data_IF_443453927136
#
_entry.id   IF_443453927136
#
_cell.length_a   1.000
_cell.length_b   1.000
_cell.length_c   1.000
_cell.angle_alpha   90.00
_cell.angle_beta   90.00
_cell.angle_gamma   90.00
#
_symmetry.space_group_name_H-M   'P 1'
#
loop_
_entity.id
_entity.type
_entity.pdbx_description
1 polymer ?
#
# COMPACT_ATOMS: atom_id res chain seq x y z
N UNK A 1 21.88 47.38 -26.50
CA UNK A 1 22.54 46.39 -26.57
C UNK A 1 21.62 45.17 -26.78
N UNK A 2 22.16 44.73 -27.75
CA UNK A 2 21.09 43.73 -27.96
C UNK A 2 22.14 41.73 -27.95
N UNK A 3 21.26 41.26 -27.08
CA UNK A 3 22.15 39.77 -26.62
C UNK A 3 21.67 38.66 -27.51
N UNK A 4 21.94 38.44 -28.67
CA UNK A 4 21.91 37.48 -29.42
C UNK A 4 22.44 35.93 -28.83
N UNK A 5 21.13 35.56 -28.59
CA UNK A 5 21.53 34.07 -27.78
C UNK A 5 22.10 33.26 -29.32
N UNK A 6 22.82 32.75 -28.89
CA UNK A 6 23.38 31.28 -30.40
C UNK A 6 23.10 30.31 -29.65
N UNK A 7 21.75 29.37 -30.61
CA UNK A 7 21.30 28.15 -30.17
C UNK A 7 22.17 26.98 -30.56
N UNK A 8 22.66 26.16 -30.03
CA UNK A 8 23.60 25.40 -30.15
C UNK A 8 23.09 24.28 -30.76
N UNK A 9 23.75 23.35 -31.28
CA UNK A 9 23.25 22.50 -32.81
C UNK A 9 22.05 21.26 -31.65
N UNK A 10 21.29 20.85 -32.60
CA UNK A 10 20.74 19.22 -31.79
C UNK A 10 21.39 18.30 -31.82
N UNK A 11 20.78 17.47 -30.90
CA UNK A 11 21.54 16.54 -30.93
C UNK A 11 20.76 14.96 -32.04
N UNK A 12 21.64 14.03 -32.69
CA UNK A 12 21.08 13.23 -33.92
C UNK A 12 20.53 11.94 -32.92
N UNK A 13 19.32 11.53 -34.19
CA UNK A 13 18.59 9.99 -33.38
C UNK A 13 19.15 9.15 -33.45
N UNK A 14 19.09 8.35 -32.27
CA UNK A 14 19.57 7.10 -32.56
C UNK A 14 19.12 6.15 -33.56
N UNK A 15 19.86 4.93 -33.99
CA UNK A 15 19.58 4.18 -35.42
C UNK A 15 18.59 3.12 -34.96
N UNK A 16 17.77 3.22 -36.60
CA UNK A 16 16.60 2.45 -36.08
C UNK A 16 17.26 1.09 -36.75
N UNK A 17 16.57 0.32 -35.29
CA UNK A 17 16.75 -1.24 -35.51
C UNK A 17 15.64 -2.03 -36.21
N UNK A 18 15.71 -2.48 -37.01
CA UNK A 18 14.41 -3.06 -37.71
C UNK A 18 14.45 -4.32 -37.39
N UNK A 19 13.20 -4.88 -37.02
CA UNK A 19 12.58 -6.37 -36.91
C UNK A 19 12.73 -6.87 -37.60
N UNK A 20 13.46 -8.55 -37.50
CA UNK A 20 13.36 -9.41 -38.44
C UNK A 20 11.63 -10.11 -38.17
N UNK A 21 10.69 -9.75 -39.18
CA UNK A 21 9.53 -10.53 -39.54
C UNK A 21 10.22 -12.19 -40.12
N UNK A 22 9.47 -12.97 -39.47
CA UNK A 22 9.59 -14.41 -39.97
C UNK A 22 8.71 -15.23 -39.60
N UNK A 23 7.37 -16.00 -40.31
CA UNK A 23 6.44 -17.35 -40.50
C UNK A 23 6.04 -17.18 -39.04
N UNK A 24 4.93 -17.13 -39.88
CA UNK A 24 3.86 -18.25 -40.10
C UNK A 24 3.64 -19.91 -40.10
N UNK A 25 2.89 -20.51 -39.48
CA UNK A 25 2.49 -21.79 -39.59
C UNK A 25 1.47 -22.29 -38.41
N UNK A 26 0.29 -23.26 -38.90
CA UNK A 26 -0.80 -23.35 -38.66
C UNK A 26 -1.47 -23.58 -37.21
N UNK A 27 -2.66 -23.18 -37.02
CA UNK A 27 -3.98 -23.70 -36.12
C UNK A 27 -3.74 -25.08 -36.17
N UNK A 28 -3.75 -25.70 -34.70
CA UNK A 28 -4.33 -27.37 -35.10
C UNK A 28 -5.70 -27.11 -33.93
N UNK A 29 -6.64 -26.62 -34.34
CA UNK A 29 -7.83 -26.63 -33.52
C UNK A 29 -7.94 -27.91 -33.26
N UNK A 30 -8.12 -28.23 -31.60
CA UNK A 30 -8.67 -29.58 -31.41
C UNK A 30 -9.97 -29.43 -30.76
N UNK A 31 -11.24 -30.85 -31.36
CA UNK A 31 -12.70 -30.41 -31.48
C UNK A 31 -13.44 -30.56 -30.10
N UNK A 32 -14.52 -29.78 -30.47
CA UNK A 32 -15.09 -29.47 -28.87
C UNK A 32 -15.83 -30.85 -28.61
N UNK A 33 -15.74 -30.78 -27.04
CA UNK A 33 -16.50 -32.19 -26.35
C UNK A 33 -18.03 -32.35 -26.69
N UNK A 34 -18.47 -33.33 -27.48
CA UNK A 34 -20.13 -33.21 -27.64
C UNK A 34 -20.79 -33.39 -26.19
N UNK A 35 -22.41 -32.74 -26.46
CA UNK A 35 -23.01 -32.78 -25.09
C UNK A 35 -23.88 -34.38 -25.00
N UNK A 36 -23.66 -34.62 -23.79
CA UNK A 36 -23.89 -35.50 -23.08
C UNK A 36 -25.64 -35.55 -22.80
N UNK A 37 -26.64 -36.57 -23.11
CA UNK A 37 -28.54 -35.93 -22.95
C UNK A 37 -28.93 -35.88 -21.48
N UNK A 38 -30.28 -35.53 -21.07
CA UNK A 38 -30.52 -34.95 -20.18
C UNK A 38 -31.18 -36.41 -19.50
N UNK A 39 -30.75 -36.66 -18.19
CA UNK A 39 -31.44 -37.95 -17.37
C UNK A 39 -32.04 -36.72 -16.34
N UNK A 40 -33.62 -36.84 -16.55
CA UNK A 40 -34.73 -37.02 -15.86
C UNK A 40 -34.50 -38.28 -15.38
N UNK A 41 -35.07 -38.58 -13.94
CA UNK A 41 -36.43 -38.92 -13.67
C UNK A 41 -37.06 -38.25 -12.69
N UNK A 42 -37.96 -38.17 -12.86
CA UNK A 42 -39.29 -37.95 -11.86
C UNK A 42 -38.96 -38.22 -10.62
N UNK A 43 -39.91 -37.19 -9.50
CA UNK A 43 -40.61 -37.56 -8.42
C UNK A 43 -40.83 -38.64 -7.59
N UNK A 44 -40.24 -38.72 -6.25
CA UNK A 44 -41.01 -38.58 -5.15
C UNK A 44 -40.88 -37.27 -4.05
N UNK A 45 -41.74 -36.86 -3.66
CA UNK A 45 -42.32 -35.94 -2.43
C UNK A 45 -42.59 -37.05 -1.38
N UNK A 46 -41.58 -36.96 -0.46
CA UNK A 46 -41.43 -37.83 0.81
C UNK A 46 -41.76 -36.58 1.78
N UNK A 47 -42.76 -36.18 2.06
CA UNK A 47 -42.98 -34.93 3.36
C UNK A 47 -42.79 -35.83 4.97
N UNK A 48 -41.47 -36.07 4.93
CA UNK A 48 -40.47 -36.51 5.96
C UNK A 48 -39.91 -34.71 6.78
N UNK A 49 -40.68 -34.59 7.88
CA UNK A 49 -40.83 -33.75 9.08
C UNK A 49 -39.87 -34.57 10.02
N UNK A 50 -38.71 -34.72 9.80
CA UNK A 50 -37.91 -35.16 10.92
C UNK A 50 -37.33 -34.08 11.72
N UNK A 51 -38.32 -33.28 12.18
CA UNK A 51 -37.93 -32.41 13.53
C UNK A 51 -36.29 -33.39 14.79
N UNK A 52 -35.26 -33.64 14.07
CA UNK A 52 -34.15 -33.77 14.64
C UNK A 52 -33.41 -32.82 14.92
N UNK A 53 -33.64 -32.94 16.98
CA UNK A 53 -33.13 -31.66 17.61
C UNK A 53 -32.06 -31.60 17.68
N UNK A 54 -31.82 -30.37 17.19
CA UNK A 54 -30.07 -29.68 17.10
C UNK A 54 -29.33 -30.37 18.21
N UNK A 55 -28.00 -31.35 17.63
CA UNK A 55 -27.26 -31.88 18.08
C UNK A 55 -26.79 -30.55 18.57
N UNK A 56 -25.78 -30.35 20.13
CA UNK A 56 -25.04 -29.25 20.17
C UNK A 56 -23.59 -29.89 20.07
N UNK A 57 -23.06 -29.87 19.10
CA UNK A 57 -21.43 -29.83 19.03
C UNK A 57 -20.96 -29.66 17.62
N UNK A 58 -21.82 -29.10 17.04
CA UNK A 58 -20.49 -28.63 15.50
C UNK A 58 -20.31 -27.29 15.69
N UNK A 59 -18.62 -26.92 15.66
CA UNK A 59 -17.95 -25.47 15.89
C UNK A 59 -18.60 -24.88 15.00
N UNK A 60 -18.78 -23.72 15.16
CA UNK A 60 -19.19 -22.63 14.34
C UNK A 60 -18.75 -22.51 12.91
N UNK A 61 -19.09 -22.28 11.14
CA UNK A 61 -18.19 -22.50 10.14
C UNK A 61 -17.36 -21.30 10.26
N UNK A 62 -16.32 -21.41 10.40
CA UNK A 62 -14.89 -20.32 10.27
C UNK A 62 -15.47 -19.07 9.71
N UNK A 63 -15.03 -17.84 9.82
CA UNK A 63 -15.40 -16.54 8.77
C UNK A 63 -15.11 -16.92 7.51
N UNK A 64 -15.62 -16.28 6.85
CA UNK A 64 -15.20 -15.95 5.05
C UNK A 64 -14.50 -15.36 5.04
N UNK A 65 -13.15 -15.98 4.39
CA UNK A 65 -12.15 -15.52 3.93
C UNK A 65 -11.87 -15.12 2.54
N UNK A 66 -11.32 -14.29 2.31
CA UNK A 66 -11.45 -13.59 0.62
C UNK A 66 -11.37 -14.80 -0.18
N UNK A 67 -10.42 -15.60 -0.15
CA UNK A 67 -10.87 -17.02 -1.36
C UNK A 67 -11.52 -17.62 -1.04
N UNK A 68 -12.18 -18.05 -0.51
CA UNK A 68 -13.38 -18.74 -0.09
C UNK A 68 -14.77 -17.53 -0.55
N UNK A 69 -14.63 -16.52 -0.85
CA UNK A 69 -15.96 -16.44 -2.07
C UNK A 69 -16.32 -16.44 -3.59
N UNK A 70 -17.34 -16.46 -3.96
CA UNK A 70 -17.40 -16.67 -5.16
C UNK A 70 -16.60 -15.97 -6.35
N UNK A 71 -16.01 -16.30 -7.22
CA UNK A 71 -15.37 -15.58 -8.31
C UNK A 71 -15.44 -14.09 -8.61
N UNK A 72 -17.38 -14.17 -8.62
CA UNK A 72 -18.05 -13.05 -9.06
C UNK A 72 -17.89 -11.82 -8.03
N UNK A 73 -17.69 -12.09 -6.99
CA UNK A 73 -17.38 -10.87 -5.70
C UNK A 73 -15.97 -10.93 -5.53
N UNK A 74 -15.03 -11.70 -5.94
CA UNK A 74 -13.57 -11.39 -5.92
C UNK A 74 -13.23 -10.70 -6.77
N UNK A 75 -13.71 -10.98 -8.46
CA UNK A 75 -14.05 -10.00 -8.98
C UNK A 75 -14.14 -8.25 -8.96
N UNK A 76 -14.93 -7.75 -8.11
CA UNK A 76 -15.77 -6.87 -7.96
C UNK A 76 -15.15 -5.97 -7.06
N UNK A 77 -14.45 -7.02 -6.05
CA UNK A 77 -13.39 -6.56 -5.07
C UNK A 77 -11.94 -6.05 -5.65
N UNK A 78 -11.33 -7.07 -6.39
CA UNK A 78 -10.52 -6.86 -7.08
C UNK A 78 -10.49 -5.09 -8.43
N UNK A 79 -11.55 -5.29 -8.70
CA UNK A 79 -11.82 -4.15 -9.64
C UNK A 79 -11.70 -2.77 -8.83
N UNK A 80 -11.96 -2.82 -7.48
CA UNK A 80 -11.95 -1.59 -6.73
C UNK A 80 -10.45 -1.16 -5.91
N UNK A 81 -9.62 -2.09 -6.45
CA UNK A 81 -8.58 -1.59 -5.33
C UNK A 81 -7.30 -0.92 -6.45
N UNK A 82 -6.77 0.46 -5.86
CA UNK A 82 -5.71 1.13 -6.30
C UNK A 82 -4.55 -0.03 -6.92
N UNK A 83 -3.63 1.02 -7.62
CA UNK A 83 -2.57 0.08 -8.19
C UNK A 83 -1.85 -1.08 -7.14
N UNK A 84 -1.04 -0.05 -6.17
CA UNK A 84 -0.33 -0.78 -5.42
C UNK A 84 -0.78 -1.66 -4.20
N UNK A 85 -2.41 -2.05 -4.12
CA UNK A 85 -2.95 -2.59 -3.48
C UNK A 85 -3.45 -3.99 -4.39
N UNK A 86 -3.76 -3.74 -5.98
CA UNK A 86 -4.32 -4.75 -6.15
C UNK A 86 -2.47 -5.19 -6.73
N UNK A 87 -1.43 -4.98 -6.94
CA UNK A 87 -0.11 -5.60 -6.79
C UNK A 87 -0.31 -6.22 -6.02
N UNK A 88 -0.21 -5.78 -4.72
CA UNK A 88 0.11 -6.13 -3.23
C UNK A 88 -0.74 -7.67 -3.34
N UNK A 89 -2.16 -7.35 -3.71
CA UNK A 89 -3.04 -9.17 -3.51
C UNK A 89 -2.40 -9.88 -4.85
N UNK A 90 -1.88 -9.88 -6.09
CA UNK A 90 -1.68 -9.96 -6.70
C UNK A 90 -0.80 -11.47 -6.34
N UNK A 91 0.29 -10.80 -5.59
CA UNK A 91 1.82 -11.58 -4.98
C UNK A 91 0.84 -12.14 -3.40
N UNK A 92 -0.32 -12.19 -3.14
CA UNK A 92 -0.19 -13.09 -1.97
C UNK A 92 -0.96 -14.68 -2.20
N UNK A 93 -1.32 -14.95 -3.40
CA UNK A 93 -1.71 -16.22 -3.66
C UNK A 93 -1.71 -16.47 -5.18
N UNK A 94 -1.68 -17.40 -5.83
CA UNK A 94 -1.40 -17.76 -6.97
C UNK A 94 -2.55 -17.94 -7.80
N UNK A 95 -4.31 -18.07 -7.34
CA UNK A 95 -5.39 -17.29 -7.59
C UNK A 95 -5.32 -16.08 -7.49
N UNK A 96 -4.69 -15.71 -6.98
CA UNK A 96 -4.83 -13.27 -7.30
C UNK A 96 -4.01 -13.15 -8.14
N UNK A 97 -3.31 -13.95 -8.33
CA UNK A 97 -2.23 -13.97 -9.31
C UNK A 97 -2.66 -13.84 -10.69
N UNK A 98 -3.63 -14.79 -11.25
CA UNK A 98 -4.39 -14.77 -12.17
C UNK A 98 -5.49 -14.00 -12.54
N UNK A 99 -6.37 -14.06 -11.26
CA UNK A 99 -7.59 -13.48 -11.53
C UNK A 99 -7.34 -11.87 -11.85
N UNK A 100 -6.49 -11.19 -10.80
CA UNK A 100 -6.27 -9.60 -10.31
C UNK A 100 -5.24 -8.90 -11.88
N UNK A 101 -6.34 -7.92 -12.23
CA UNK A 101 -5.66 -7.05 -13.41
C UNK A 101 -5.03 -5.72 -12.35
N UNK A 102 -3.41 -5.93 -13.26
CA UNK A 102 -2.80 -4.48 -12.67
C UNK A 102 -2.47 -4.16 -13.91
N UNK A 103 -3.23 -3.82 -15.14
CA UNK A 103 -3.09 -3.09 -16.31
C UNK A 103 -2.78 -1.78 -16.23
N UNK A 104 -2.68 -1.25 -17.65
CA UNK A 104 -1.73 -0.23 -17.91
C UNK A 104 -3.03 1.15 -17.16
N UNK A 105 -4.30 0.71 -17.52
CA UNK A 105 -5.24 1.70 -17.22
C UNK A 105 -4.81 1.79 -15.44
N UNK A 106 -5.27 0.89 -14.37
CA UNK A 106 -4.77 1.23 -13.40
C UNK A 106 -3.87 1.61 -13.07
N UNK A 107 -2.57 1.90 -13.87
CA UNK A 107 -1.04 2.81 -12.81
C UNK A 107 -1.40 3.71 -13.67
N UNK A 108 -1.80 3.90 -14.49
CA UNK A 108 -1.82 5.35 -15.59
C UNK A 108 -3.20 6.14 -14.28
N UNK A 109 -4.44 5.15 -13.68
CA UNK A 109 -5.32 5.91 -13.09
C UNK A 109 -4.80 6.49 -11.91
N UNK A 110 -3.59 5.44 -11.36
CA UNK A 110 -3.08 5.66 -9.88
C UNK A 110 -2.14 6.96 -9.96
N UNK A 111 -1.26 6.93 -10.70
CA UNK A 111 -0.29 8.11 -11.11
C UNK A 111 -0.96 9.59 -11.04
N UNK A 112 -2.49 9.91 -12.29
CA UNK A 112 -3.00 11.06 -12.00
C UNK A 112 -3.64 11.08 -10.24
N UNK A 113 -4.23 10.10 -9.74
CA UNK A 113 -5.01 10.12 -8.69
C UNK A 113 -3.85 10.83 -7.41
N UNK A 114 -1.90 10.27 -7.92
CA UNK A 114 -1.25 10.49 -6.81
C UNK A 114 -0.65 12.03 -7.04
N UNK A 115 -0.69 12.44 -8.21
CA UNK A 115 -0.23 14.30 -9.02
C UNK A 115 -1.80 14.83 -8.23
N UNK A 116 -2.73 14.48 -8.31
CA UNK A 116 -3.99 15.21 -7.55
C UNK A 116 -3.68 15.07 -5.98
N UNK A 117 -3.52 14.71 -5.66
CA UNK A 117 -2.66 14.27 -3.83
C UNK A 117 -1.85 15.16 -3.71
N UNK A 118 -1.11 15.59 -4.60
CA UNK A 118 0.06 16.22 -4.42
C UNK A 118 1.26 15.05 -3.85
N UNK A 119 1.52 14.03 -3.83
CA UNK A 119 1.87 12.91 -3.60
C UNK A 119 3.30 13.02 -4.01
N UNK A 120 4.47 12.47 -3.81
CA UNK A 120 5.83 12.79 -4.03
C UNK A 120 5.63 11.37 -5.62
N UNK A 121 6.33 11.61 -6.54
CA UNK A 121 6.10 11.20 -7.56
C UNK A 121 6.90 9.90 -7.41
N UNK A 122 6.71 8.38 -7.52
CA UNK A 122 7.87 6.94 -7.24
C UNK A 122 8.34 7.49 -8.46
N UNK A 123 8.85 7.85 -9.57
CA UNK A 123 10.03 7.89 -10.32
C UNK A 123 10.50 9.36 -10.40
N UNK A 124 10.86 10.13 -8.80
CA UNK A 124 11.58 11.39 -8.98
C UNK A 124 12.83 11.17 -10.16
N UNK A 125 12.58 11.84 -11.19
CA UNK A 125 13.62 12.31 -12.46
C UNK A 125 13.96 11.12 -13.78
N UNK A 126 12.90 9.84 -13.31
CA UNK A 126 12.83 9.68 -15.06
C UNK A 126 11.60 8.91 -15.19
N UNK A 127 11.19 8.39 -16.50
CA UNK A 127 10.02 8.00 -16.29
C UNK A 127 9.03 6.65 -16.35
N UNK A 128 7.98 6.56 -16.01
CA UNK A 128 7.69 5.03 -15.19
C UNK A 128 7.52 4.61 -16.51
N UNK A 129 7.93 2.94 -16.81
CA UNK A 129 7.45 2.10 -17.65
C UNK A 129 6.31 1.14 -17.47
N UNK A 130 5.36 1.48 -18.28
CA UNK A 130 3.69 0.86 -18.07
C UNK A 130 4.23 -0.64 -18.70
N UNK A 131 5.05 -0.87 -18.89
CA UNK A 131 4.71 -2.01 -20.12
C UNK A 131 5.04 -3.39 -19.01
N UNK A 132 4.82 -3.35 -18.11
CA UNK A 132 4.84 -4.95 -16.81
C UNK A 132 5.37 -3.98 -15.27
N UNK A 133 4.54 -4.76 -14.52
CA UNK A 133 4.26 -4.37 -12.90
C UNK A 133 5.92 -4.60 -12.41
N UNK A 134 6.91 -5.56 -13.47
CA UNK A 134 8.79 -5.67 -12.80
C UNK A 134 9.07 -3.94 -13.12
N UNK A 135 8.43 -3.39 -14.22
CA UNK A 135 9.57 -2.14 -15.12
C UNK A 135 9.15 -0.89 -14.35
N UNK A 136 7.51 -1.11 -14.07
CA UNK A 136 6.93 -0.24 -13.50
C UNK A 136 7.66 0.76 -12.46
N UNK A 137 8.00 2.40 -12.82
CA UNK A 137 8.82 3.20 -11.81
C UNK A 137 9.77 2.15 -10.92
N UNK A 138 10.12 1.29 -11.52
CA UNK A 138 11.70 0.91 -11.57
C UNK A 138 11.96 0.40 -9.93
N UNK A 139 10.89 -0.30 -9.11
CA UNK A 139 11.02 -0.01 -7.55
C UNK A 139 10.33 0.87 -6.56
N UNK A 140 10.03 2.23 -7.53
CA UNK A 140 9.67 3.17 -6.09
C UNK A 140 8.31 2.79 -6.07
N UNK A 141 7.52 2.13 -6.68
CA UNK A 141 6.36 1.41 -6.08
C UNK A 141 5.99 0.92 -4.66
N UNK A 142 7.32 0.14 -4.53
CA UNK A 142 8.20 -0.66 -3.46
C UNK A 142 7.87 -0.16 -2.10
N UNK A 143 8.87 1.40 -2.50
CA UNK A 143 8.95 2.31 -1.42
C UNK A 143 7.19 3.08 -1.27
N UNK A 144 6.56 3.15 -1.99
CA UNK A 144 5.21 3.74 -1.87
C UNK A 144 4.43 2.44 -1.16
N UNK A 145 4.44 1.19 -1.25
CA UNK A 145 3.77 0.15 -0.68
C UNK A 145 4.37 0.40 0.60
N UNK A 146 5.54 0.48 1.40
CA UNK A 146 6.04 0.00 2.38
C UNK A 146 5.82 1.54 3.37
N UNK A 147 5.54 2.67 2.54
CA UNK A 147 5.25 4.10 3.38
C UNK A 147 3.33 4.14 3.44
N UNK A 148 2.83 3.78 2.78
CA UNK A 148 1.37 3.34 3.14
C UNK A 148 1.53 2.96 3.89
N UNK A 149 2.10 1.28 4.11
CA UNK A 149 1.48 0.22 5.45
C UNK A 149 1.83 1.44 6.85
N UNK A 150 3.08 1.91 6.96
CA UNK A 150 3.86 2.98 7.82
C UNK A 150 2.82 4.18 7.99
N UNK A 151 1.67 4.78 7.51
CA UNK A 151 0.70 6.16 7.34
C UNK A 151 1.98 7.05 6.89
N UNK A 152 2.89 7.03 6.36
CA UNK A 152 4.41 7.79 6.34
C UNK A 152 3.76 8.65 4.99
N UNK A 153 3.05 8.75 4.35
CA UNK A 153 1.95 9.89 3.34
C UNK A 153 1.05 10.79 4.30
N UNK A 154 0.57 10.13 5.09
CA UNK A 154 -0.48 11.13 6.23
C UNK A 154 0.27 12.22 7.08
N UNK A 155 1.72 12.06 7.39
CA UNK A 155 2.44 12.90 7.73
C UNK A 155 3.04 14.25 7.32
N UNK A 156 2.63 13.95 5.86
CA UNK A 156 3.82 15.11 5.29
C UNK A 156 2.84 16.28 5.24
N UNK A 157 1.67 16.54 5.27
CA UNK A 157 1.04 17.85 5.03
C UNK A 157 0.21 17.27 5.94
N UNK A 158 0.20 18.99 6.63
CA UNK A 158 -1.14 19.12 8.01
C UNK A 158 -2.54 19.21 6.73
N UNK A 159 -4.14 18.52 7.20
CA UNK A 159 -5.20 18.66 6.43
C UNK A 159 -5.11 17.07 5.27
N UNK A 160 -4.52 16.82 4.59
CA UNK A 160 -4.37 15.64 3.71
C UNK A 160 -5.41 14.07 4.57
N UNK A 161 -5.15 14.46 5.51
CA UNK A 161 -5.73 13.45 6.19
C UNK A 161 -5.07 11.99 5.78
N UNK A 162 -6.14 10.63 5.90
CA UNK A 162 -5.55 9.54 5.73
C UNK A 162 -5.50 9.00 4.78
N UNK A 163 -4.40 9.19 3.27
CA UNK A 163 -4.82 8.86 1.80
C UNK A 163 -5.10 7.25 1.82
N UNK A 164 -4.58 6.75 2.68
CA UNK A 164 -4.92 5.39 2.43
C UNK A 164 -6.48 4.76 2.55
N UNK A 165 -7.06 5.88 3.35
CA UNK A 165 -8.43 5.22 3.62
C UNK A 165 -9.41 6.29 3.30
N UNK A 166 -8.90 7.57 1.97
CA UNK A 166 -9.89 8.50 1.58
C UNK A 166 -10.20 9.35 3.19
N UNK A 167 -9.79 9.08 4.30
CA UNK A 167 -10.24 9.88 5.63
C UNK A 167 -9.43 11.62 5.89
N UNK A 168 -10.55 12.30 6.10
CA UNK A 168 -9.84 13.36 7.11
C UNK A 168 -8.57 13.08 7.86
N UNK A 169 -8.94 12.29 8.58
CA UNK A 169 -8.22 12.09 9.64
C UNK A 169 -7.37 10.48 9.53
N UNK A 170 -6.39 10.44 9.71
CA UNK A 170 -5.46 9.38 9.96
C UNK A 170 -5.56 8.40 11.57
N UNK A 171 -6.17 7.45 12.31
CA UNK A 171 -6.18 7.16 13.21
C UNK A 171 -4.56 6.83 13.83
N UNK A 172 -3.96 5.64 12.82
CA UNK A 172 -2.83 5.38 13.21
C UNK A 172 -1.00 6.61 12.90
N UNK A 173 -1.62 7.93 12.87
CA UNK A 173 -0.93 8.92 13.07
C UNK A 173 -0.31 9.04 14.42
N UNK A 174 -1.04 8.64 15.39
CA UNK A 174 -0.62 9.16 17.15
C UNK A 174 0.07 8.20 17.60
N UNK A 175 0.81 7.53 16.67
CA UNK A 175 1.70 6.57 17.73
C UNK A 175 2.93 6.80 17.55
N UNK A 176 3.52 7.23 16.78
CA UNK A 176 5.03 7.71 16.80
C UNK A 176 5.69 9.08 17.10
N UNK A 177 4.84 9.89 17.49
CA UNK A 177 5.39 11.30 17.93
C UNK A 177 4.73 11.83 19.36
N UNK A 178 5.75 11.21 20.51
CA UNK A 178 5.38 11.80 21.92
C UNK A 178 5.57 10.30 22.40
N UNK A 179 6.83 10.09 23.28
CA UNK A 179 7.49 10.95 23.93
C UNK A 179 9.35 11.08 23.57
N UNK A 180 9.21 12.19 22.92
CA UNK A 180 10.79 12.83 23.51
C UNK A 180 10.38 13.21 24.75
N UNK A 181 11.13 12.49 25.69
CA UNK A 181 10.79 13.38 27.54
C UNK A 181 11.64 13.88 26.89
N UNK A 182 11.59 15.38 27.51
CA UNK A 182 12.03 16.75 27.06
C UNK A 182 13.54 16.38 27.77
N UNK A 183 14.69 15.74 27.15
CA UNK A 183 15.78 16.36 28.12
C UNK A 183 16.38 17.51 28.20
N UNK A 184 15.25 18.39 28.33
CA UNK A 184 15.62 20.01 29.11
C UNK A 184 15.50 20.01 30.67
N UNK A 185 14.70 19.08 31.49
CA UNK A 185 14.29 18.68 32.70
C UNK A 185 15.64 18.55 33.66
N UNK A 186 16.55 17.64 32.99
CA UNK A 186 17.49 17.29 34.17
C UNK A 186 18.78 18.40 33.90
N UNK A 187 18.59 19.60 33.17
CA UNK A 187 19.52 20.32 33.39
C UNK A 187 19.83 21.40 34.32
N UNK A 188 18.81 21.91 34.65
CA UNK A 188 18.06 22.67 36.11
C UNK A 188 18.76 22.23 37.31
N UNK A 189 18.47 20.88 37.54
CA UNK A 189 18.80 20.49 39.00
C UNK A 189 19.97 20.35 38.95
N UNK A 190 21.34 19.37 37.83
CA UNK A 190 22.32 19.95 37.71
C UNK A 190 23.12 21.05 38.59
N UNK A 191 22.40 22.60 38.48
CA UNK A 191 22.74 23.48 38.54
C UNK A 191 22.66 24.02 39.94
N UNK A 192 21.38 23.63 40.21
CA UNK A 192 20.15 24.15 41.54
C UNK A 192 20.96 23.18 42.89
N UNK A 193 21.22 21.74 42.75
CA UNK A 193 21.93 20.97 43.83
C UNK A 193 22.86 21.35 44.25
N UNK A 194 24.43 21.71 43.20
CA UNK A 194 25.53 22.28 43.68
C UNK A 194 25.38 23.80 44.93
N UNK A 195 24.32 24.63 43.93
CA UNK A 195 24.36 25.90 44.16
C UNK A 195 23.29 25.67 46.07
N UNK A 196 22.68 25.49 45.77
CA UNK A 196 21.70 25.36 47.17
C UNK A 196 22.89 24.12 48.42
N UNK A 197 23.81 23.24 48.19
CA UNK A 197 24.63 23.25 49.10
C UNK A 197 25.64 23.41 49.48
N UNK A 198 26.12 24.33 48.67
CA UNK A 198 27.19 25.53 48.61
C UNK A 198 26.65 26.76 49.31
N UNK A 199 25.06 26.71 49.57
CA UNK A 199 24.87 27.93 49.92
C UNK A 199 24.64 27.88 51.41
N UNK A 200 23.95 26.20 51.40
CA UNK A 200 23.36 25.55 52.96
C UNK A 200 25.01 25.31 53.81
N UNK A 201 26.05 25.08 53.10
CA UNK A 201 27.36 25.15 53.68
C UNK A 201 27.64 26.49 53.80
N UNK A 202 27.59 27.57 53.55
CA UNK A 202 27.78 28.90 53.81
C UNK A 202 26.81 29.06 55.21
N UNK A 203 25.56 29.10 55.14
CA UNK A 203 25.02 29.92 56.21
C UNK A 203 25.26 28.16 57.48
N UNK A 204 25.62 27.16 57.22
CA UNK A 204 26.63 26.45 58.12
C UNK A 204 27.44 26.92 59.11
N UNK A 205 28.60 27.69 58.16
CA UNK A 205 29.72 27.76 58.11
C UNK A 205 30.00 29.57 59.27
N UNK A 206 28.67 29.73 58.77
CA UNK A 206 28.95 31.89 59.34
C UNK A 206 28.54 31.83 60.51
N UNK A 207 27.94 30.21 60.75
CA UNK A 207 27.55 30.40 62.59
C UNK A 207 28.32 29.60 63.71
N UNK A 208 29.93 29.47 62.75
CA UNK A 208 31.26 29.46 64.19
C UNK A 208 32.23 30.52 64.40
N UNK A 209 31.72 31.69 63.92
CA UNK A 209 32.46 32.91 63.64
C UNK A 209 32.31 34.24 64.90
N UNK A 210 31.02 33.79 65.64
CA UNK A 210 30.83 35.09 66.91
C UNK A 210 31.61 34.13 68.23
N UNK A 211 32.34 34.10 68.31
CA UNK A 211 33.15 34.57 69.81
C UNK A 211 34.62 34.72 69.82
#
# INVERSE_FOLDING_TARGET
>A
MTLILRAGPAPSPPPSTSCPTSSSHPTRASPPPQPTPPQDPSTTQDDGESKHPPSPEDPPPPPPTLPTLPPELQSLITAHLSYPDALSLKHTNRHFFQTTDTGVRLKVAWLLERRDQRLACPSCGRGCDLASDLRFCRGGVGRVIRRRRMHGECESRAGLGCVVFGTGRCERRRRRGGRRLSLGGMRAWAFLVPVLAVLWAFLRGVSCGAS
#
